data_IF_050222382078
#
_entry.id   IF_050222382078
#
_cell.length_a   1.000
_cell.length_b   1.000
_cell.length_c   1.000
_cell.angle_alpha   90.00
_cell.angle_beta   90.00
_cell.angle_gamma   90.00
#
_symmetry.space_group_name_H-M   'P 1'
#
loop_
_entity.id
_entity.type
_entity.pdbx_description
1 polymer ?
#
# COMPACT_ATOMS: atom_id res chain seq x y z
N UNK A 1 -15.17 32.84 -26.47
CA UNK A 1 -16.20 32.96 -27.10
C UNK A 1 -17.22 31.80 -27.22
N UNK A 2 -18.21 31.17 -27.75
CA UNK A 2 -18.77 29.94 -27.87
C UNK A 2 -18.14 29.61 -29.95
N UNK A 3 -17.60 30.49 -30.13
CA UNK A 3 -16.80 30.03 -31.51
C UNK A 3 -15.28 28.81 -31.18
N UNK A 4 -14.76 29.55 -30.20
CA UNK A 4 -13.49 28.68 -29.84
C UNK A 4 -13.60 27.91 -28.88
N UNK A 5 -14.57 27.48 -28.12
CA UNK A 5 -15.22 26.53 -27.62
C UNK A 5 -15.93 25.37 -28.50
N UNK A 6 -16.38 25.71 -29.97
CA UNK A 6 -16.73 24.57 -30.28
C UNK A 6 -15.24 24.33 -31.20
N UNK A 7 -14.37 25.19 -31.74
CA UNK A 7 -13.27 24.77 -32.19
C UNK A 7 -12.29 23.94 -31.69
N UNK A 8 -11.94 24.18 -30.24
CA UNK A 8 -11.88 22.92 -29.41
C UNK A 8 -12.05 21.88 -29.14
N UNK A 9 -13.50 22.15 -28.94
CA UNK A 9 -14.20 20.52 -29.08
C UNK A 9 -13.73 19.88 -30.06
N UNK A 10 -13.97 20.63 -31.50
CA UNK A 10 -13.72 19.82 -32.83
C UNK A 10 -12.59 19.02 -32.76
N UNK A 11 -11.11 20.05 -32.71
CA UNK A 11 -10.00 19.65 -32.71
C UNK A 11 -9.37 18.45 -31.26
N UNK A 12 -10.87 18.37 -30.76
CA UNK A 12 -10.15 17.12 -29.64
C UNK A 12 -11.59 15.47 -30.08
N UNK A 13 -12.23 16.15 -30.97
CA UNK A 13 -13.03 15.41 -31.80
C UNK A 13 -14.07 14.73 -30.63
N UNK A 14 -14.80 16.25 -29.56
CA UNK A 14 -15.82 15.25 -28.64
C UNK A 14 -17.00 15.55 -29.59
N UNK A 15 -17.18 16.11 -30.49
CA UNK A 15 -18.22 15.85 -31.50
C UNK A 15 -18.93 14.92 -32.26
N UNK A 16 -17.52 13.36 -32.34
CA UNK A 16 -17.54 12.31 -32.32
C UNK A 16 -18.51 11.25 -31.60
N UNK A 17 -19.50 10.49 -31.64
CA UNK A 17 -19.96 9.23 -30.92
C UNK A 17 -19.32 8.88 -29.65
N UNK A 18 -19.64 8.84 -28.32
CA UNK A 18 -18.78 8.11 -27.15
C UNK A 18 -18.34 6.66 -27.91
N UNK A 19 -18.56 6.24 -28.60
CA UNK A 19 -17.96 4.61 -29.02
C UNK A 19 -16.14 4.81 -29.94
N UNK A 20 -16.73 6.10 -30.61
CA UNK A 20 -15.55 6.36 -31.95
C UNK A 20 -14.41 7.31 -31.03
N UNK A 21 -14.90 8.34 -29.82
CA UNK A 21 -14.01 9.05 -29.01
C UNK A 21 -13.61 7.89 -28.16
N UNK A 22 -14.26 6.58 -27.69
CA UNK A 22 -13.48 5.74 -26.97
C UNK A 22 -12.36 4.67 -27.77
N UNK A 23 -12.73 4.38 -28.93
CA UNK A 23 -11.67 3.59 -29.98
C UNK A 23 -10.85 4.24 -30.35
N UNK A 24 -10.69 5.64 -30.37
CA UNK A 24 -9.50 6.33 -30.64
C UNK A 24 -8.84 6.66 -29.47
N UNK A 25 -9.16 6.96 -28.35
CA UNK A 25 -8.57 6.90 -26.76
C UNK A 25 -8.01 5.50 -26.87
N UNK A 26 -8.63 4.47 -26.87
CA UNK A 26 -7.69 2.89 -26.75
C UNK A 26 -6.91 2.53 -27.51
N UNK A 27 -7.11 3.30 -28.80
CA UNK A 27 -5.79 2.88 -29.94
C UNK A 27 -4.79 3.54 -29.39
N UNK A 28 -4.73 4.83 -29.21
CA UNK A 28 -3.70 5.68 -29.00
C UNK A 28 -3.13 5.19 -27.41
N UNK A 29 -3.57 4.71 -26.70
CA UNK A 29 -3.21 4.12 -25.25
C UNK A 29 -2.37 2.93 -25.59
N UNK A 30 -3.10 1.62 -26.63
CA UNK A 30 -2.17 0.31 -27.23
C UNK A 30 -0.77 1.21 -27.86
N UNK A 31 -0.61 2.31 -28.20
CA UNK A 31 0.44 2.82 -28.87
C UNK A 31 1.34 3.37 -27.98
N UNK A 32 1.07 3.28 -26.51
CA UNK A 32 2.25 4.17 -25.57
C UNK A 32 1.53 5.75 -25.26
N UNK A 33 0.45 5.91 -26.47
CA UNK A 33 0.20 7.88 -26.26
C UNK A 33 -1.22 8.01 -24.92
N UNK A 34 -0.63 8.46 -24.01
CA UNK A 34 -1.69 8.56 -22.99
C UNK A 34 -2.06 9.62 -23.18
N UNK A 35 -1.80 10.52 -24.27
CA UNK A 35 -2.25 11.81 -24.30
C UNK A 35 -1.52 12.74 -23.33
N UNK A 36 -2.10 13.88 -22.86
CA UNK A 36 -1.40 15.42 -22.17
C UNK A 36 -2.42 15.48 -21.50
N UNK A 37 -1.69 15.52 -19.73
CA UNK A 37 -1.97 16.33 -18.83
C UNK A 37 -3.11 17.72 -19.09
N UNK A 38 -4.76 17.74 -18.65
CA UNK A 38 -5.26 19.10 -18.91
C UNK A 38 -5.05 20.23 -17.75
N UNK A 39 -3.63 19.48 -16.45
CA UNK A 39 -3.77 20.15 -15.24
C UNK A 39 -2.10 21.28 -15.52
N UNK A 40 -1.39 20.61 -16.23
CA UNK A 40 0.08 21.05 -16.25
C UNK A 40 0.74 20.76 -17.45
N UNK A 41 -0.24 20.29 -18.94
CA UNK A 41 0.39 20.51 -20.44
C UNK A 41 1.43 19.43 -20.48
N UNK A 42 1.72 18.66 -19.82
CA UNK A 42 2.88 17.47 -19.80
C UNK A 42 2.18 16.16 -20.06
N UNK A 43 3.03 15.34 -20.93
CA UNK A 43 2.61 14.13 -20.98
C UNK A 43 2.68 13.57 -20.47
N UNK A 44 1.09 12.64 -20.61
CA UNK A 44 0.69 11.52 -18.99
C UNK A 44 1.75 10.53 -18.99
N UNK A 45 2.51 10.13 -19.93
CA UNK A 45 3.86 8.84 -20.49
C UNK A 45 4.54 9.45 -19.37
N UNK A 46 4.75 10.52 -19.54
CA UNK A 46 6.49 11.10 -18.83
C UNK A 46 5.61 11.44 -17.51
N UNK A 47 4.47 11.84 -16.89
CA UNK A 47 4.13 12.17 -15.73
C UNK A 47 4.08 10.37 -14.88
N UNK A 48 3.77 9.21 -15.49
CA UNK A 48 3.37 7.76 -15.17
C UNK A 48 4.97 7.83 -14.62
N UNK A 49 6.06 7.81 -15.55
CA UNK A 49 7.27 7.45 -15.29
C UNK A 49 7.80 7.84 -14.11
N UNK A 50 7.72 9.22 -14.08
CA UNK A 50 8.84 9.71 -13.14
C UNK A 50 8.13 9.71 -11.52
N UNK A 51 6.89 8.63 -11.73
CA UNK A 51 5.96 8.64 -10.40
C UNK A 51 5.94 6.95 -9.92
N UNK A 52 5.97 6.29 -10.73
CA UNK A 52 5.85 5.08 -10.89
C UNK A 52 6.51 4.05 -10.40
N UNK A 53 8.23 4.42 -10.47
CA UNK A 53 9.45 3.87 -9.61
C UNK A 53 9.29 3.98 -7.95
N UNK A 54 9.04 6.00 -8.00
CA UNK A 54 9.24 5.86 -6.66
C UNK A 54 7.93 5.17 -5.67
N UNK A 55 6.31 5.14 -6.43
CA UNK A 55 5.60 4.69 -5.95
C UNK A 55 5.95 3.12 -5.43
N UNK A 56 6.80 2.41 -6.52
CA UNK A 56 6.97 0.63 -6.73
C UNK A 56 7.62 0.65 -5.31
N UNK A 57 8.67 1.12 -5.36
CA UNK A 57 9.66 1.26 -4.31
C UNK A 57 8.95 1.08 -2.51
N UNK A 58 8.10 2.43 -2.95
CA UNK A 58 7.42 2.70 -1.40
C UNK A 58 5.90 1.33 -0.93
N UNK A 59 5.91 0.88 -2.26
CA UNK A 59 4.68 -0.35 -2.14
C UNK A 59 5.37 -1.31 -1.45
N UNK A 60 6.61 -1.94 -2.06
CA UNK A 60 7.33 -3.20 -1.69
C UNK A 60 8.00 -2.95 -0.15
N UNK A 61 8.47 -1.98 0.25
CA UNK A 61 9.10 -1.16 0.99
C UNK A 61 7.85 -1.80 2.23
N UNK A 62 7.07 -1.08 2.21
CA UNK A 62 5.98 -1.46 2.68
C UNK A 62 5.32 -2.54 3.07
N UNK A 63 5.42 -3.34 2.24
CA UNK A 63 5.32 -4.97 1.98
C UNK A 63 5.99 -5.52 2.57
N UNK A 64 7.01 -5.19 2.38
CA UNK A 64 8.35 -6.05 3.35
C UNK A 64 8.30 -6.31 4.76
N UNK A 65 8.23 -4.80 5.27
CA UNK A 65 7.98 -4.85 6.63
C UNK A 65 6.60 -5.54 7.30
N UNK A 66 5.33 -5.03 6.19
CA UNK A 66 4.27 -5.86 6.60
C UNK A 66 4.37 -7.60 7.02
N UNK A 67 5.19 -8.02 5.89
CA UNK A 67 5.45 -9.49 6.14
C UNK A 67 6.40 -9.41 7.11
N UNK A 68 7.33 -8.55 7.71
CA UNK A 68 8.26 -9.22 8.05
C UNK A 68 7.45 -8.65 9.86
N UNK A 69 6.77 -8.28 10.27
CA UNK A 69 6.29 -8.27 11.17
C UNK A 69 4.97 -9.42 11.59
N UNK A 70 3.97 -9.38 10.00
CA UNK A 70 2.48 -9.44 10.30
C UNK A 70 2.51 -11.20 10.44
N UNK A 71 3.64 -11.81 9.94
CA UNK A 71 3.66 -13.56 9.91
C UNK A 71 4.54 -13.79 11.25
N UNK A 72 5.39 -13.40 11.76
CA UNK A 72 6.28 -13.90 13.21
C UNK A 72 4.95 -13.56 13.98
N UNK A 73 4.26 -12.70 14.19
CA UNK A 73 3.41 -12.37 15.07
C UNK A 73 2.39 -12.77 14.86
N UNK A 74 1.95 -13.24 14.07
CA UNK A 74 0.51 -14.09 13.69
C UNK A 74 0.35 -15.69 14.25
N UNK A 75 1.98 -15.94 13.47
CA UNK A 75 2.52 -17.40 14.03
C UNK A 75 2.36 -17.54 15.95
N UNK A 76 3.28 -16.65 16.34
CA UNK A 76 3.21 -16.49 18.20
C UNK A 76 1.84 -16.47 18.21
N UNK A 77 0.61 -15.97 17.85
CA UNK A 77 -0.23 -15.45 18.57
C UNK A 77 -1.03 -16.95 18.26
N UNK A 78 -0.84 -17.53 17.12
CA UNK A 78 -1.63 -18.91 17.24
C UNK A 78 -1.09 -20.10 17.92
N UNK A 79 0.34 -20.16 18.02
CA UNK A 79 0.96 -20.91 19.06
C UNK A 79 0.73 -20.83 20.74
N UNK A 80 0.60 -19.83 21.38
CA UNK A 80 0.33 -19.65 22.07
C UNK A 80 -0.65 -19.29 22.29
N UNK A 81 -1.71 -19.56 21.57
CA UNK A 81 -2.95 -19.14 21.79
C UNK A 81 -3.52 -18.90 23.16
N UNK A 82 -4.40 -18.08 23.49
CA UNK A 82 -5.11 -17.71 25.10
C UNK A 82 -3.80 -17.62 25.92
N UNK A 83 -3.16 -17.07 25.52
CA UNK A 83 -1.95 -16.72 26.26
C UNK A 83 -1.97 -15.22 26.57
N UNK A 84 -0.63 -14.86 27.54
CA UNK A 84 -0.79 -13.21 27.54
C UNK A 84 0.00 -12.66 26.09
N UNK A 85 0.99 -13.37 25.31
CA UNK A 85 1.27 -13.09 24.05
C UNK A 85 0.30 -13.23 23.13
N UNK A 86 -0.77 -14.22 22.58
CA UNK A 86 -1.63 -13.81 21.81
C UNK A 86 -2.77 -12.92 22.16
N UNK A 87 -2.94 -12.24 23.46
CA UNK A 87 -3.70 -11.00 23.76
C UNK A 87 -3.16 -9.88 23.59
N UNK A 88 -1.61 -9.64 23.97
CA UNK A 88 -1.33 -8.56 23.33
C UNK A 88 -1.06 -8.65 22.15
N UNK A 89 -0.86 -9.56 20.92
CA UNK A 89 -0.64 -9.22 19.97
C UNK A 89 -2.10 -8.90 19.12
N UNK A 90 -2.85 -9.53 19.53
CA UNK A 90 -4.39 -8.69 19.27
C UNK A 90 -5.08 -7.46 19.42
N UNK A 91 -4.63 -7.24 20.84
CA UNK A 91 -4.54 -6.07 21.24
C UNK A 91 -3.87 -4.50 20.24
N UNK A 92 -2.80 -5.16 20.19
CA UNK A 92 -1.90 -4.29 19.09
C UNK A 92 -2.43 -4.04 17.48
N UNK A 93 -2.78 -5.38 17.29
CA UNK A 93 -3.52 -5.42 15.97
C UNK A 93 -4.88 -5.07 15.56
N UNK A 94 -5.44 -4.68 16.97
CA UNK A 94 -6.63 -4.23 17.26
C UNK A 94 -6.50 -2.80 17.26
N UNK A 95 -5.65 -1.93 17.49
CA UNK A 95 -5.00 -1.17 17.92
C UNK A 95 -4.93 -0.62 15.76
N UNK A 96 -4.13 -0.97 15.62
CA UNK A 96 -3.79 -0.94 14.14
C UNK A 96 -4.83 -1.03 12.68
N UNK A 97 -6.08 -1.48 12.92
CA UNK A 97 -6.64 -1.82 12.49
C UNK A 97 -7.58 -0.30 12.68
N UNK A 98 -7.82 -0.17 14.14
CA UNK A 98 -8.91 0.96 14.82
C UNK A 98 -8.34 3.03 14.34
N UNK A 99 -6.73 2.57 14.18
CA UNK A 99 -6.34 4.02 14.42
C UNK A 99 -6.04 4.62 12.32
N UNK A 100 -7.08 5.54 12.39
CA UNK A 100 -6.51 6.32 11.02
C UNK A 100 -5.20 6.32 10.52
N UNK A 101 -4.46 6.19 9.28
CA UNK A 101 -3.41 5.97 9.01
C UNK A 101 -2.78 6.74 8.72
N UNK A 102 -3.35 8.41 8.76
CA UNK A 102 -2.70 9.44 8.82
C UNK A 102 -2.24 10.18 10.43
N UNK A 103 -2.84 9.30 11.15
CA UNK A 103 -2.68 9.83 12.45
C UNK A 103 -1.72 8.80 12.99
N UNK A 104 -1.29 7.54 12.63
CA UNK A 104 -0.12 6.53 12.77
C UNK A 104 1.19 7.62 12.03
N UNK A 105 0.98 7.91 10.49
CA UNK A 105 1.61 9.06 10.39
C UNK A 105 2.36 10.20 11.15
N UNK A 106 1.30 11.23 11.35
CA UNK A 106 1.20 11.80 12.39
C UNK A 106 2.54 11.73 13.67
N UNK A 107 2.03 10.54 14.03
CA UNK A 107 2.29 10.37 15.57
C UNK A 107 4.39 9.52 15.23
N UNK A 108 4.22 8.63 14.35
CA UNK A 108 5.73 8.65 13.57
C UNK A 108 6.39 9.93 13.08
N UNK A 109 6.04 10.64 12.38
CA UNK A 109 6.49 11.95 12.30
C UNK A 109 7.30 12.81 13.45
N UNK A 110 6.24 12.94 14.06
CA UNK A 110 6.14 13.92 15.82
C UNK A 110 7.47 12.97 16.52
N UNK A 111 7.68 11.32 16.78
CA UNK A 111 7.89 10.78 17.70
C UNK A 111 9.55 10.33 16.88
N UNK A 112 9.75 10.14 15.93
CA UNK A 112 10.93 9.48 15.03
C UNK A 112 11.53 10.81 14.02
N UNK A 113 11.11 11.74 13.87
CA UNK A 113 11.59 13.17 13.21
C UNK A 113 11.51 14.50 14.20
N UNK A 114 11.00 14.68 14.81
CA UNK A 114 11.05 15.46 15.81
C UNK A 114 11.30 15.48 16.81
N UNK A 115 10.95 14.33 17.63
CA UNK A 115 11.45 14.20 19.07
C UNK A 115 13.19 13.57 19.36
N UNK A 116 13.27 12.76 18.48
CA UNK A 116 14.59 11.71 18.40
C UNK A 116 15.30 12.17 17.23
N UNK A 117 14.85 13.41 16.21
CA UNK A 117 15.66 13.60 15.04
C UNK A 117 16.18 12.28 14.65
N UNK A 118 15.61 11.22 14.40
CA UNK A 118 16.59 10.05 13.59
C UNK A 118 16.38 10.13 11.89
N UNK A 119 15.24 10.82 12.03
CA UNK A 119 14.78 10.85 10.31
C UNK A 119 14.78 12.14 10.35
N UNK A 120 14.79 12.80 8.97
CA UNK A 120 14.65 14.16 8.21
C UNK A 120 12.92 14.14 7.87
N UNK A 121 12.62 15.35 8.96
CA UNK A 121 11.07 16.23 8.28
C UNK A 121 11.18 16.17 7.25
N UNK A 122 11.82 16.62 6.34
CA UNK A 122 11.44 17.05 4.90
C UNK A 122 12.58 16.63 4.60
N UNK A 123 12.88 15.30 3.41
CA UNK A 123 14.06 14.71 2.56
C UNK A 123 13.89 15.52 1.10
N UNK A 124 14.99 16.08 1.32
CA UNK A 124 15.51 16.47 -0.14
C UNK A 124 16.30 15.82 -1.22
N UNK A 125 17.28 15.11 -0.43
CA UNK A 125 18.10 14.13 -1.10
C UNK A 125 17.58 12.50 -2.11
N UNK A 126 17.82 11.80 -2.55
CA UNK A 126 17.60 10.58 -3.20
C UNK A 126 17.37 9.48 -2.10
N UNK A 127 17.85 9.44 -1.04
CA UNK A 127 18.02 8.34 -0.24
C UNK A 127 16.85 7.65 0.46
N UNK A 128 17.10 6.67 0.73
CA UNK A 128 16.19 5.63 1.35
C UNK A 128 15.37 6.19 3.01
N UNK A 129 16.13 6.98 3.34
CA UNK A 129 15.38 7.85 4.68
C UNK A 129 13.71 8.42 4.45
N UNK A 130 13.50 8.87 3.16
CA UNK A 130 12.40 9.15 2.33
C UNK A 130 11.20 8.17 2.51
N UNK A 131 11.60 7.21 1.95
CA UNK A 131 10.82 5.90 2.21
C UNK A 131 10.50 5.28 3.82
N UNK A 132 11.26 5.45 4.37
CA UNK A 132 10.64 4.80 5.51
C UNK A 132 9.75 5.25 6.41
N UNK A 133 8.82 6.09 6.67
CA UNK A 133 7.89 6.77 7.90
C UNK A 133 7.24 6.68 6.68
N UNK A 134 6.58 7.02 5.37
CA UNK A 134 5.73 6.25 4.68
C UNK A 134 5.67 4.96 4.63
N UNK A 135 6.50 4.20 4.45
CA UNK A 135 6.56 2.65 4.43
C UNK A 135 6.24 1.94 6.07
N UNK A 136 6.86 2.91 6.85
CA UNK A 136 6.16 2.07 8.14
C UNK A 136 4.30 2.27 8.64
N UNK A 137 4.07 3.89 8.52
CA UNK A 137 2.62 3.75 8.33
C UNK A 137 1.58 2.96 7.77
N UNK A 138 2.10 2.48 6.31
CA UNK A 138 1.05 1.75 5.43
C UNK A 138 1.67 0.36 6.05
N UNK A 139 2.58 0.24 6.14
CA UNK A 139 2.57 -1.30 7.11
C UNK A 139 2.19 -1.23 7.96
N UNK A 140 1.95 -0.97 9.65
CA UNK A 140 1.09 -0.85 10.29
C UNK A 140 -0.30 -0.67 10.03
N UNK A 141 -0.95 -0.20 9.23
CA UNK A 141 -2.12 -0.15 8.96
C UNK A 141 -2.51 -1.68 8.44
N UNK A 142 -1.50 -2.11 7.20
CA UNK A 142 -1.74 -3.90 7.08
C UNK A 142 -1.50 -4.84 7.81
N UNK A 143 -0.60 -4.37 9.02
CA UNK A 143 0.13 -5.61 9.73
C UNK A 143 -1.31 -6.13 10.53
N UNK A 144 -2.35 -5.24 11.08
CA UNK A 144 -3.04 -5.44 12.26
C UNK A 144 -4.07 -6.44 11.36
N UNK A 145 -4.47 -5.84 9.68
CA UNK A 145 -5.16 -7.05 9.33
C UNK A 145 -4.48 -8.39 8.95
N UNK A 146 -3.37 -8.53 8.57
CA UNK A 146 -2.72 -9.85 8.09
C UNK A 146 -1.94 -10.48 9.30
N UNK A 147 -1.79 -9.90 10.07
CA UNK A 147 -1.30 -10.77 11.54
C UNK A 147 -2.41 -12.00 11.74
N UNK A 148 -3.97 -11.16 11.73
CA UNK A 148 -5.06 -11.75 12.51
C UNK A 148 -5.17 -12.79 11.46
N UNK A 149 -5.21 -12.82 9.80
CA UNK A 149 -4.96 -13.50 8.89
C UNK A 149 -4.01 -14.87 8.96
N UNK A 150 -2.79 -14.69 9.47
CA UNK A 150 -1.68 -15.65 9.28
C UNK A 150 -2.38 -16.49 10.82
N UNK A 151 -2.25 -15.46 11.64
CA UNK A 151 -2.92 -16.32 13.08
C UNK A 151 -4.40 -17.09 12.88
N UNK A 152 -5.19 -17.27 12.00
CA UNK A 152 -6.34 -17.94 11.85
C UNK A 152 -5.86 -18.77 11.12
N UNK A 153 -5.24 -18.68 9.83
CA UNK A 153 -4.60 -19.57 9.05
C UNK A 153 -3.51 -21.15 9.60
N UNK A 154 -2.90 -20.05 10.14
CA UNK A 154 -1.98 -21.16 11.33
C UNK A 154 -2.76 -22.26 12.23
N UNK A 155 -3.74 -21.33 12.92
CA UNK A 155 -4.59 -22.43 13.65
C UNK A 155 -5.52 -23.00 12.98
N UNK A 156 -6.21 -23.25 11.62
CA UNK A 156 -7.01 -24.22 10.91
C UNK A 156 -5.95 -25.16 10.79
N UNK A 157 -4.44 -24.78 10.71
CA UNK A 157 -3.51 -25.76 10.03
C UNK A 157 -3.37 -26.80 11.65
N UNK A 158 -2.84 -26.18 12.49
CA UNK A 158 -2.38 -26.94 13.83
C UNK A 158 -3.95 -27.56 13.99
N UNK A 159 -4.64 -27.69 13.85
CA UNK A 159 -6.51 -28.51 13.76
C UNK A 159 -6.59 -29.65 12.96
N UNK A 160 -5.76 -29.57 11.92
CA UNK A 160 -5.84 -30.63 10.93
C UNK A 160 -5.07 -32.07 11.36
N UNK A 161 -5.93 -33.21 11.07
CA UNK A 161 -6.07 -34.40 11.93
C UNK A 161 -4.39 -35.28 11.03
N UNK A 162 -3.92 -34.63 10.03
CA UNK A 162 -2.12 -34.69 10.11
C UNK A 162 -1.63 -34.27 11.17
N UNK A 163 -1.60 -33.01 11.65
CA UNK A 163 -0.71 -32.62 12.39
C UNK A 163 -0.90 -33.43 14.11
N UNK A 164 -2.31 -33.64 14.54
CA UNK A 164 -2.67 -35.04 15.63
C UNK A 164 -2.33 -35.51 15.33
N UNK A 165 -1.94 -36.56 14.04
CA UNK A 165 -1.77 -37.38 14.12
C UNK A 165 0.38 -37.84 13.94
N UNK A 166 0.81 -36.37 13.46
CA UNK A 166 2.36 -36.42 14.13
C UNK A 166 2.40 -36.10 15.35
N UNK A 167 1.43 -35.40 16.36
CA UNK A 167 2.01 -34.82 17.88
C UNK A 167 1.43 -36.80 18.02
N UNK A 168 0.63 -37.56 17.76
CA UNK A 168 0.53 -38.92 18.61
C UNK A 168 1.94 -39.93 18.13
N UNK A 169 2.31 -39.43 17.32
CA UNK A 169 4.29 -40.22 16.44
C UNK A 169 4.96 -39.53 16.93
N UNK A 170 4.71 -38.29 18.04
CA UNK A 170 5.90 -38.04 19.21
C UNK A 170 6.68 -36.60 18.37
N UNK A 171 6.06 -36.43 17.00
CA UNK A 171 6.80 -35.02 16.69
C UNK A 171 6.21 -33.96 17.11
#
# INVERSE_FOLDING_TARGET
SEKELNEEREKLGLNDPILVQYGRWFSKVLHGDFGTSYSNGKPVAELLSERLLPTLKLAFAALLLMLLFAIPLGMLSAVYKNSWIDYLVRGITFLGVSIPNFWVGLILLYVVALKFSLLPVISTGEGFEKIILPAATLAFAMMGKYTRQVRTAVLEELNQDYVTGARARGM
#
